data_IF_083053811256
#
_entry.id   IF_083053811256
#
_cell.length_a   1.000
_cell.length_b   1.000
_cell.length_c   1.000
_cell.angle_alpha   90.00
_cell.angle_beta   90.00
_cell.angle_gamma   90.00
#
_symmetry.space_group_name_H-M   'P 1'
#
loop_
_entity.id
_entity.type
_entity.pdbx_description
1 polymer ?
#
# COMPACT_ATOMS: atom_id res chain seq x y z
N UNK A 1 38.14 -13.94 -8.99
CA UNK A 1 37.60 -12.48 -9.06
C UNK A 1 37.02 -12.23 -7.52
N UNK A 2 37.83 -11.28 -6.70
CA UNK A 2 37.45 -10.39 -5.94
C UNK A 2 36.37 -9.85 -5.68
N UNK A 3 35.35 -10.07 -5.30
CA UNK A 3 34.13 -9.23 -5.73
C UNK A 3 33.57 -7.60 -5.27
N UNK A 4 35.03 -7.01 -5.33
CA UNK A 4 35.02 -5.39 -4.92
C UNK A 4 34.24 -4.39 -5.83
N UNK A 5 33.20 -4.16 -4.80
CA UNK A 5 32.52 -2.69 -5.80
C UNK A 5 33.23 -1.77 -6.40
N UNK A 6 32.54 -1.81 -7.35
CA UNK A 6 33.07 -0.51 -8.63
C UNK A 6 31.95 0.89 -8.46
N UNK A 7 33.38 1.56 -8.48
CA UNK A 7 32.44 3.01 -8.24
C UNK A 7 32.41 4.01 -9.40
N UNK A 8 31.43 4.52 -9.74
CA UNK A 8 31.37 5.33 -10.81
C UNK A 8 31.08 4.21 -12.35
N UNK A 9 30.06 3.38 -11.69
CA UNK A 9 29.46 2.25 -12.92
C UNK A 9 28.56 3.21 -13.33
N UNK A 10 28.15 2.82 -14.50
CA UNK A 10 26.56 3.40 -15.01
C UNK A 10 25.82 2.26 -15.83
N UNK A 11 24.62 2.40 -15.54
CA UNK A 11 23.17 0.99 -16.54
C UNK A 11 22.94 1.81 -17.81
N UNK A 12 22.83 1.46 -18.49
CA UNK A 12 22.11 2.06 -19.71
C UNK A 12 20.96 0.51 -19.66
N UNK A 13 19.20 1.25 -19.48
CA UNK A 13 18.36 0.48 -19.32
C UNK A 13 16.84 1.02 -20.57
N UNK A 14 16.93 0.53 -21.13
CA UNK A 14 15.42 0.98 -21.88
C UNK A 14 15.86 2.43 -22.34
N UNK A 15 16.22 2.72 -22.99
CA UNK A 15 17.32 4.10 -23.73
C UNK A 15 17.36 5.18 -22.42
N UNK A 16 17.49 5.13 -21.53
CA UNK A 16 18.24 5.83 -20.48
C UNK A 16 19.37 5.34 -19.57
N UNK A 17 20.06 6.87 -19.23
CA UNK A 17 21.37 5.73 -18.51
C UNK A 17 21.27 6.84 -16.84
N UNK A 18 21.48 5.47 -15.87
CA UNK A 18 21.58 5.22 -14.77
C UNK A 18 23.02 5.38 -14.09
N UNK A 19 23.06 6.68 -13.32
CA UNK A 19 24.65 6.37 -12.48
C UNK A 19 24.91 5.88 -11.15
N UNK A 20 26.06 4.85 -11.00
CA UNK A 20 25.87 4.66 -9.79
C UNK A 20 26.39 5.92 -8.17
N UNK A 21 25.28 5.62 -7.46
CA UNK A 21 25.83 6.61 -6.48
C UNK A 21 27.10 6.06 -5.66
N UNK A 22 27.38 7.13 -4.58
CA UNK A 22 28.78 6.83 -3.88
C UNK A 22 29.10 5.49 -3.21
N UNK A 23 27.95 4.43 -2.98
CA UNK A 23 28.12 3.41 -2.65
C UNK A 23 28.02 2.22 -3.41
N UNK A 24 28.27 2.82 -4.83
CA UNK A 24 28.35 2.06 -6.01
C UNK A 24 26.84 1.29 -6.85
N UNK A 25 25.83 1.82 -5.64
CA UNK A 25 24.49 0.83 -5.58
C UNK A 25 24.04 2.62 -7.22
N UNK A 26 23.00 1.56 -8.31
CA UNK A 26 22.29 1.91 -9.43
C UNK A 26 21.02 1.69 -9.23
N UNK A 27 20.32 3.19 -8.94
CA UNK A 27 18.70 2.84 -8.64
C UNK A 27 18.14 3.38 -10.22
N UNK A 28 17.35 2.28 -10.60
CA UNK A 28 16.22 2.05 -11.60
C UNK A 28 14.89 2.22 -11.16
N UNK A 29 14.43 3.53 -11.99
CA UNK A 29 12.87 3.84 -11.40
C UNK A 29 12.11 2.17 -11.42
N UNK A 30 10.85 2.07 -10.67
CA UNK A 30 10.05 1.26 -11.84
C UNK A 30 9.13 2.00 -13.45
N UNK A 31 9.25 0.46 -13.47
CA UNK A 31 8.53 0.39 -15.20
C UNK A 31 7.37 0.59 -15.30
N UNK A 32 6.94 1.17 -16.53
CA UNK A 32 5.58 0.98 -16.51
C UNK A 32 5.43 0.38 -17.83
N UNK A 33 6.31 -0.62 -18.10
CA UNK A 33 6.05 -2.25 -19.24
C UNK A 33 6.58 -2.62 -18.52
N UNK A 34 6.13 -3.44 -17.28
CA UNK A 34 7.31 -4.66 -16.28
C UNK A 34 8.02 -5.87 -17.42
N UNK A 35 9.11 -6.42 -16.64
CA UNK A 35 9.16 -7.69 -17.46
C UNK A 35 10.96 -8.22 -17.93
N UNK A 36 10.67 -9.08 -18.36
CA UNK A 36 12.39 -9.34 -18.82
C UNK A 36 13.37 -8.29 -19.67
N UNK A 37 14.34 -7.18 -18.75
CA UNK A 37 14.83 -5.95 -19.54
C UNK A 37 16.64 -6.35 -19.72
N UNK A 38 16.68 -6.12 -20.53
CA UNK A 38 18.05 -5.94 -21.01
C UNK A 38 19.22 -4.55 -20.38
N UNK A 39 20.03 -4.75 -19.42
CA UNK A 39 20.75 -3.32 -19.53
C UNK A 39 22.21 -3.90 -19.52
N UNK A 40 23.06 -2.85 -19.89
CA UNK A 40 24.51 -2.72 -20.59
C UNK A 40 25.03 -2.09 -19.35
N UNK A 41 25.65 -2.55 -18.43
CA UNK A 41 26.63 -1.91 -17.57
C UNK A 41 28.13 -1.53 -18.35
N UNK A 42 28.33 -0.40 -17.52
CA UNK A 42 29.86 0.15 -17.87
C UNK A 42 30.72 0.64 -16.88
N UNK A 43 31.78 0.47 -16.39
CA UNK A 43 32.55 0.89 -15.51
C UNK A 43 33.69 1.52 -15.84
N UNK A 44 34.30 1.72 -15.35
CA UNK A 44 35.59 2.91 -15.81
C UNK A 44 36.86 1.34 -15.18
N UNK A 45 37.77 1.32 -16.04
CA UNK A 45 38.67 0.35 -16.50
C UNK A 45 39.88 0.36 -15.37
N UNK A 46 40.74 1.28 -16.85
CA UNK A 46 42.06 1.65 -15.64
C UNK A 46 42.18 3.29 -15.53
N UNK A 47 43.39 3.35 -15.14
CA UNK A 47 43.66 5.36 -15.10
C UNK A 47 43.97 5.98 -16.47
N UNK A 48 44.27 5.00 -17.54
CA UNK A 48 44.03 5.65 -18.68
C UNK A 48 42.81 6.17 -19.39
N UNK A 49 41.45 6.39 -18.73
CA UNK A 49 40.65 6.58 -18.93
C UNK A 49 39.90 5.13 -19.64
N UNK A 50 40.37 4.31 -19.91
CA UNK A 50 39.17 3.31 -20.78
C UNK A 50 38.29 2.73 -19.77
N UNK A 51 36.71 2.06 -20.28
CA UNK A 51 36.06 1.24 -19.67
C UNK A 51 35.73 0.32 -20.65
N UNK A 52 35.10 -0.70 -18.84
CA UNK A 52 34.58 -2.29 -19.61
C UNK A 52 32.99 -2.15 -19.52
N UNK A 53 32.35 -2.23 -20.64
CA UNK A 53 30.55 -2.54 -20.64
C UNK A 53 30.65 -4.13 -20.67
N UNK A 54 29.08 -4.51 -20.36
CA UNK A 54 28.83 -5.89 -20.17
C UNK A 54 27.19 -5.69 -20.36
N UNK A 55 26.81 -6.50 -20.87
CA UNK A 55 25.59 -6.80 -20.84
C UNK A 55 24.57 -8.28 -20.16
N UNK A 56 24.04 -7.03 -19.24
CA UNK A 56 23.18 -8.07 -18.30
C UNK A 56 21.52 -7.95 -18.54
N UNK A 57 20.66 -8.92 -17.64
CA UNK A 57 19.08 -8.55 -17.87
C UNK A 57 18.86 -8.71 -15.95
N UNK A 58 17.89 -7.98 -16.19
CA UNK A 58 16.86 -8.49 -15.04
C UNK A 58 15.60 -8.52 -15.26
N UNK A 59 14.57 -8.80 -14.33
CA UNK A 59 13.20 -8.59 -14.35
C UNK A 59 13.05 -7.38 -13.97
N UNK A 60 12.65 -5.81 -14.80
CA UNK A 60 12.41 -4.88 -14.40
C UNK A 60 10.74 -4.59 -13.43
N UNK A 61 10.90 -4.38 -12.41
CA UNK A 61 9.72 -4.49 -11.79
C UNK A 61 8.38 -3.43 -12.26
N UNK A 62 7.29 -3.49 -11.99
CA UNK A 62 5.97 -2.26 -11.78
C UNK A 62 5.86 -1.86 -10.47
N UNK A 63 5.27 -0.68 -10.09
CA UNK A 63 4.94 -0.18 -8.94
C UNK A 63 3.79 -0.13 -9.05
N UNK A 64 3.82 -1.53 -7.91
CA UNK A 64 2.45 -2.51 -7.63
C UNK A 64 1.94 -2.23 -5.91
N UNK A 65 1.25 -1.31 -5.64
CA UNK A 65 0.99 -0.47 -4.35
C UNK A 65 -0.32 -1.63 -3.55
N UNK A 66 -0.12 -2.14 -2.71
CA UNK A 66 -1.00 -3.31 -1.88
C UNK A 66 -1.06 -2.39 -0.52
N UNK A 67 -2.62 -2.24 -0.11
CA UNK A 67 -3.16 -1.87 1.24
C UNK A 67 -3.68 -2.42 1.79
N UNK A 68 -3.74 -2.73 2.79
CA UNK A 68 -4.55 -4.19 3.46
C UNK A 68 -4.71 -3.38 5.40
N UNK A 69 -5.54 -4.35 5.66
CA UNK A 69 -5.83 -3.04 7.29
C UNK A 69 -6.26 -4.59 7.81
N UNK A 70 -6.25 -4.56 8.78
CA UNK A 70 -6.61 -5.77 10.21
C UNK A 70 -7.99 -5.21 10.83
N UNK A 71 -9.07 -5.20 10.35
CA UNK A 71 -10.11 -4.37 11.13
C UNK A 71 -11.10 -5.35 11.91
N UNK A 72 -11.27 -4.53 13.15
CA UNK A 72 -12.00 -5.32 13.88
C UNK A 72 -12.75 -4.95 15.11
N UNK A 73 -13.81 -5.59 15.25
CA UNK A 73 -14.94 -4.97 16.51
C UNK A 73 -15.62 -6.50 17.13
N UNK A 74 -15.04 -5.29 18.71
CA UNK A 74 -16.08 -6.62 19.30
C UNK A 74 -17.54 -6.89 19.07
N UNK A 75 -17.38 -7.99 18.99
CA UNK A 75 -19.16 -8.85 18.67
C UNK A 75 -19.84 -8.00 19.94
N UNK A 76 -19.71 -8.75 21.17
CA UNK A 76 -20.25 -8.20 22.06
C UNK A 76 -20.51 -6.84 22.40
N UNK A 77 -19.55 -5.97 22.34
CA UNK A 77 -19.93 -4.61 22.07
C UNK A 77 -20.99 -4.24 20.92
N UNK A 78 -21.51 -4.91 20.08
CA UNK A 78 -22.49 -4.46 18.92
C UNK A 78 -24.05 -4.59 19.93
N UNK A 79 -24.13 -3.92 21.01
CA UNK A 79 -25.57 -3.92 21.19
C UNK A 79 -26.43 -3.05 20.97
N UNK A 80 -27.58 -3.01 20.57
CA UNK A 80 -28.59 -2.34 19.94
C UNK A 80 -28.35 -0.37 20.56
N UNK A 81 -28.23 0.66 19.68
CA UNK A 81 -28.57 2.11 20.58
C UNK A 81 -26.86 2.27 21.31
N UNK A 82 -26.13 1.11 21.87
CA UNK A 82 -24.93 1.68 22.62
C UNK A 82 -23.76 2.03 21.65
N UNK A 83 -22.45 2.92 21.98
CA UNK A 83 -21.23 3.01 21.84
C UNK A 83 -20.46 1.94 21.56
N UNK A 84 -19.78 1.79 20.36
CA UNK A 84 -18.92 0.06 20.13
C UNK A 84 -18.03 1.02 19.32
N UNK A 85 -16.54 0.24 19.35
CA UNK A 85 -14.94 0.83 18.66
C UNK A 85 -15.12 -0.39 18.16
N UNK A 86 -14.47 0.50 17.08
CA UNK A 86 -13.78 -0.36 15.44
C UNK A 86 -12.18 -0.11 15.81
N UNK A 87 -11.33 -0.85 15.85
CA UNK A 87 -10.06 -1.09 15.53
C UNK A 87 -9.10 -1.22 14.42
N UNK A 88 -8.67 -0.45 13.94
CA UNK A 88 -8.40 -0.39 12.69
C UNK A 88 -6.14 -0.72 12.22
N UNK A 89 -5.72 -1.65 12.16
CA UNK A 89 -4.26 -2.02 11.47
C UNK A 89 -3.98 -1.86 10.07
N UNK A 90 -3.33 -1.03 9.69
CA UNK A 90 -3.58 -0.31 8.35
C UNK A 90 -1.85 -1.06 8.01
N UNK A 91 -1.25 -1.26 6.62
CA UNK A 91 -0.58 -1.51 6.33
C UNK A 91 -0.25 -1.30 4.94
N UNK A 92 0.18 -0.57 3.94
CA UNK A 92 0.97 0.07 2.86
C UNK A 92 1.91 -0.59 1.95
N UNK A 93 2.18 -1.19 1.36
CA UNK A 93 3.13 -2.08 1.12
C UNK A 93 3.61 -1.58 -0.28
N UNK A 94 4.82 -1.65 -1.40
CA UNK A 94 5.22 -1.62 -2.23
C UNK A 94 5.90 -2.86 -3.21
N UNK A 95 5.50 -3.84 -4.13
CA UNK A 95 5.74 -4.66 -4.27
C UNK A 95 6.33 -5.83 -3.11
N UNK A 96 5.78 -5.67 -2.25
CA UNK A 96 5.67 -6.69 -0.79
C UNK A 96 6.31 -6.16 0.39
N UNK A 97 7.12 -4.61 -0.25
CA UNK A 97 8.18 -4.13 0.89
C UNK A 97 6.99 -2.84 1.72
N UNK A 98 7.26 -2.69 2.92
CA UNK A 98 6.13 -2.09 3.80
C UNK A 98 6.76 -0.60 3.67
N UNK A 99 5.99 0.25 3.82
CA UNK A 99 6.13 1.69 3.55
C UNK A 99 5.23 2.52 3.82
N UNK A 100 5.67 3.75 4.45
CA UNK A 100 4.74 4.69 5.38
C UNK A 100 3.61 4.72 4.46
N UNK A 101 2.84 5.27 6.09
CA UNK A 101 1.53 5.62 5.86
C UNK A 101 1.56 6.61 5.50
N UNK A 102 2.17 7.80 5.53
CA UNK A 102 2.29 8.81 5.28
C UNK A 102 2.29 9.39 3.92
N UNK A 103 2.06 8.06 3.11
CA UNK A 103 2.05 8.49 1.51
C UNK A 103 0.33 8.46 0.74
N UNK A 104 -0.22 8.35 2.10
CA UNK A 104 -1.73 8.24 1.62
C UNK A 104 -2.26 9.17 1.89
N UNK A 105 -3.19 10.11 0.78
CA UNK A 105 -4.02 10.82 0.82
C UNK A 105 -5.37 10.86 0.52
N UNK A 106 -6.27 11.58 1.30
CA UNK A 106 -7.94 11.18 1.37
C UNK A 106 -8.27 10.25 1.80
N UNK A 107 -7.44 10.53 3.00
CA UNK A 107 -7.67 8.64 3.97
C UNK A 107 -9.34 8.53 4.32
N UNK A 108 -10.13 8.16 4.76
CA UNK A 108 -11.17 7.70 4.73
C UNK A 108 -11.62 6.70 5.20
N UNK A 109 -12.34 6.65 6.59
CA UNK A 109 -12.85 5.69 7.18
C UNK A 109 -14.82 5.23 6.99
N UNK A 110 -15.45 4.46 5.93
CA UNK A 110 -16.59 4.17 5.79
C UNK A 110 -17.24 3.12 6.70
N UNK A 111 -18.16 3.40 7.01
CA UNK A 111 -19.29 2.63 8.03
C UNK A 111 -20.65 2.39 7.29
N UNK A 112 -21.32 1.22 7.16
CA UNK A 112 -22.15 0.38 5.88
C UNK A 112 -22.85 -0.09 6.91
N UNK A 113 -23.58 -0.36 6.99
CA UNK A 113 -24.56 -0.90 7.90
C UNK A 113 -26.18 -1.51 7.45
N UNK A 114 -26.23 -2.70 7.79
CA UNK A 114 -27.58 -3.36 6.88
C UNK A 114 -28.33 -3.56 8.56
N UNK A 115 -29.85 -3.44 8.25
CA UNK A 115 -30.84 -4.04 9.01
C UNK A 115 -31.58 -5.19 8.48
N UNK A 116 -31.84 -5.81 9.59
CA UNK A 116 -32.49 -6.86 9.46
C UNK A 116 -34.01 -7.00 8.46
N UNK A 117 -33.93 -5.56 8.07
CA UNK A 117 -35.36 -5.21 7.22
C UNK A 117 -34.78 -5.38 5.64
N UNK A 118 -33.36 -4.90 5.31
CA UNK A 118 -32.16 -4.73 4.62
C UNK A 118 -32.06 -3.91 3.89
N UNK A 119 -32.57 -2.57 4.60
CA UNK A 119 -32.48 -1.02 4.70
C UNK A 119 -30.73 -0.54 4.87
N UNK A 120 -30.12 0.10 4.31
CA UNK A 120 -28.81 0.25 3.87
C UNK A 120 -29.16 1.46 4.75
N UNK A 121 -28.03 1.94 5.54
CA UNK A 121 -27.07 3.02 5.58
C UNK A 121 -25.75 3.29 6.17
N UNK A 122 -25.18 4.28 5.70
CA UNK A 122 -23.83 4.83 5.19
C UNK A 122 -23.22 6.05 6.37
N UNK A 123 -22.39 5.95 7.02
CA UNK A 123 -21.66 7.22 7.70
C UNK A 123 -19.86 7.19 6.72
N UNK A 124 -19.42 8.77 6.83
CA UNK A 124 -18.13 7.86 6.18
C UNK A 124 -17.48 9.15 7.20
N UNK A 125 -16.13 9.31 7.73
CA UNK A 125 -15.39 9.77 8.30
C UNK A 125 -13.97 10.38 7.60
N UNK A 126 -14.14 11.30 6.89
CA UNK A 126 -12.85 11.29 6.19
C UNK A 126 -11.91 12.28 7.33
N UNK A 127 -10.42 11.67 6.47
CA UNK A 127 -9.72 12.50 7.18
C UNK A 127 -8.79 11.36 8.64
N UNK A 128 -9.31 10.20 8.23
CA UNK A 128 -9.27 9.59 9.22
C UNK A 128 -8.05 8.71 9.28
N UNK A 129 -7.10 9.22 10.55
CA UNK A 129 -5.96 9.29 11.13
C UNK A 129 -5.53 8.06 11.53
N UNK A 130 -4.29 7.65 10.54
CA UNK A 130 -3.68 6.50 10.54
C UNK A 130 -2.34 6.57 11.45
N UNK A 131 -1.77 5.31 12.22
CA UNK A 131 -0.63 5.64 12.55
C UNK A 131 0.19 4.01 12.73
N UNK A 132 1.25 4.37 12.51
CA UNK A 132 2.46 3.41 11.87
C UNK A 132 2.84 2.49 13.34
N UNK A 133 2.80 3.08 14.46
CA UNK A 133 3.04 2.53 15.62
C UNK A 133 2.13 1.90 16.62
N UNK A 134 0.75 2.03 16.12
CA UNK A 134 -0.16 1.72 16.92
C UNK A 134 -1.70 1.59 15.67
N UNK A 135 -2.70 0.63 16.44
CA UNK A 135 -4.07 0.77 16.00
C UNK A 135 -4.72 2.47 15.78
N UNK A 136 -5.60 2.53 15.00
CA UNK A 136 -6.43 3.50 14.95
C UNK A 136 -7.77 3.14 15.41
N UNK A 137 -8.39 3.83 16.18
CA UNK A 137 -9.43 3.71 16.55
C UNK A 137 -10.92 4.22 16.14
N UNK A 138 -12.11 3.91 15.63
CA UNK A 138 -12.98 4.68 15.83
C UNK A 138 -14.27 4.41 16.68
N UNK A 139 -15.04 5.16 17.28
CA UNK A 139 -16.28 5.01 17.98
C UNK A 139 -17.24 5.49 17.23
N UNK A 140 -18.19 4.36 16.99
CA UNK A 140 -19.80 4.35 16.18
C UNK A 140 -20.28 3.76 16.94
N UNK A 141 -21.86 4.78 16.64
CA UNK A 141 -23.41 4.09 17.21
C UNK A 141 -24.33 2.79 16.67
N UNK A 142 -24.15 1.73 17.35
CA UNK A 142 -24.78 0.73 17.21
C UNK A 142 -25.89 0.70 16.17
N UNK A 143 -26.50 1.02 15.10
CA UNK A 143 -27.65 1.10 14.70
C UNK A 143 -28.58 0.03 14.86
N UNK A 144 -30.11 0.37 14.80
CA UNK A 144 -30.75 -0.89 15.47
C UNK A 144 -31.01 -1.50 14.39
N UNK A 145 -31.50 -2.90 14.98
CA UNK A 145 -31.82 -4.10 13.85
C UNK A 145 -30.53 -4.33 13.21
N UNK A 146 -29.56 -3.82 13.48
CA UNK A 146 -28.58 -4.16 12.50
C UNK A 146 -28.18 -5.95 12.18
N UNK A 147 -28.20 -6.15 11.21
CA UNK A 147 -27.74 -7.45 10.43
C UNK A 147 -26.44 -7.37 10.33
N UNK A 148 -25.89 -6.85 9.74
CA UNK A 148 -24.51 -7.09 9.01
C UNK A 148 -23.53 -5.23 8.90
N UNK A 149 -22.40 -5.18 9.39
CA UNK A 149 -21.60 -4.18 9.25
C UNK A 149 -20.33 -4.33 8.45
N UNK A 150 -20.18 -3.36 7.41
CA UNK A 150 -18.92 -3.14 6.82
C UNK A 150 -18.42 -2.53 6.94
N UNK A 151 -17.46 -2.19 7.61
CA UNK A 151 -16.07 -1.28 7.27
C UNK A 151 -15.34 -1.19 5.72
N UNK A 152 -14.95 -0.41 5.63
CA UNK A 152 -13.94 -0.13 4.85
C UNK A 152 -13.00 1.33 4.71
N UNK A 153 -11.71 1.10 4.94
CA UNK A 153 -10.81 1.93 4.93
C UNK A 153 -10.49 2.05 3.03
N UNK A 154 -10.64 3.37 2.86
CA UNK A 154 -10.17 3.95 1.52
C UNK A 154 -9.02 5.28 1.55
N UNK A 155 -7.90 4.75 0.35
CA UNK A 155 -7.31 6.43 0.59
C UNK A 155 -6.40 6.36 -1.05
N UNK A 156 -5.83 7.43 -1.22
CA UNK A 156 -5.11 7.50 -2.45
C UNK A 156 -3.45 7.44 -2.52
N UNK A 157 -2.86 6.76 -3.36
CA UNK A 157 -1.43 6.84 -3.35
C UNK A 157 -1.08 7.64 -4.38
N UNK A 158 -0.32 8.66 -4.66
CA UNK A 158 0.88 8.79 -5.88
C UNK A 158 1.53 7.81 -6.12
N UNK A 159 1.62 7.66 -7.37
CA UNK A 159 2.69 6.77 -8.19
C UNK A 159 3.95 7.67 -8.18
N UNK A 160 5.00 7.08 -7.96
CA UNK A 160 6.48 7.62 -8.21
C UNK A 160 6.80 7.69 -9.74
N UNK A 161 6.60 6.76 -10.52
CA UNK A 161 6.45 6.66 -11.67
C UNK A 161 5.85 7.76 -12.49
N UNK A 162 4.44 7.38 -12.35
CA UNK A 162 3.11 8.35 -13.51
C UNK A 162 3.23 9.34 -12.67
N UNK A 163 3.64 10.08 -11.47
CA UNK A 163 2.70 10.86 -10.40
C UNK A 163 1.09 11.36 -10.43
N UNK A 164 0.50 9.72 -11.11
CA UNK A 164 -1.12 9.67 -11.27
C UNK A 164 -1.20 8.87 -9.47
N UNK A 165 -2.56 9.25 -8.84
CA UNK A 165 -3.12 9.31 -8.21
C UNK A 165 -3.64 7.61 -7.95
N UNK A 166 -3.67 6.66 -7.31
CA UNK A 166 -4.18 5.31 -6.90
C UNK A 166 -4.96 5.39 -6.45
N UNK A 167 -6.34 4.90 -6.44
CA UNK A 167 -7.11 4.63 -5.07
C UNK A 167 -7.09 2.95 -4.95
N UNK A 168 -6.80 3.09 -3.40
CA UNK A 168 -6.55 1.66 -2.60
C UNK A 168 -7.48 1.99 -1.24
N UNK A 169 -7.79 0.11 -0.77
CA UNK A 169 -9.08 0.18 -0.03
C UNK A 169 -8.58 -0.78 0.39
N UNK A 170 -9.10 -1.04 2.10
CA UNK A 170 -9.30 -2.48 2.47
C UNK A 170 -10.20 -2.64 3.35
N UNK A 171 -11.27 -3.57 2.92
CA UNK A 171 -12.45 -3.72 3.94
C UNK A 171 -12.94 -5.03 4.91
N UNK A 172 -13.87 -5.48 5.34
CA UNK A 172 -14.16 -5.90 6.16
C UNK A 172 -15.44 -6.31 7.00
N UNK A 173 -16.17 -7.51 6.53
CA UNK A 173 -17.93 -7.25 7.02
C UNK A 173 -18.37 -8.46 8.09
N UNK A 174 -19.01 -7.83 8.91
CA UNK A 174 -19.26 -8.25 10.14
C UNK A 174 -20.52 -8.68 10.03
N UNK A 175 -21.34 -9.98 9.71
CA UNK A 175 -22.97 -10.32 9.96
C UNK A 175 -23.08 -10.40 11.86
N UNK A 176 -24.14 -10.48 12.05
CA UNK A 176 -24.53 -10.54 13.11
C UNK A 176 -25.64 -11.90 13.27
N UNK A 177 -25.91 -13.33 14.52
CA UNK A 177 -26.54 -13.70 14.08
C UNK A 177 -27.48 -13.27 14.32
N UNK A 178 -28.94 -13.43 13.37
CA UNK A 178 -29.98 -13.05 13.58
C UNK A 178 -31.03 -13.83 14.33
N UNK A 179 -30.66 -14.45 15.93
CA UNK A 179 -31.13 -14.64 17.28
C UNK A 179 -32.67 -14.04 17.36
N UNK A 180 -32.69 -12.59 17.11
CA UNK A 180 -33.82 -11.51 16.91
C UNK A 180 -34.76 -11.70 16.19
N UNK A 181 -35.15 -12.86 15.16
CA UNK A 181 -35.65 -13.48 14.42
C UNK A 181 -36.79 -14.37 15.12
N UNK A 182 -37.81 -13.99 16.41
CA UNK A 182 -38.95 -14.43 16.89
C UNK A 182 -39.94 -13.40 17.13
#
# INVERSE_FOLDING_TARGET
>A
EQGTQVTGAKAWVAGHEYTAGENGQIVVPFSTNPGHQSVVFTAPGDDLGNTYSSLGHFNHEAENYEFVAGIFVDREALLTRRQAQVVIRPQLSINGTPISLSRLEDVRLSIISVDHEGTQSSSEIPNFELFEDRESVHDFQVPQRLASLTFALSAKVKQLVTGQKQSVSASQNFSLNGIDKS
#
